data_IF_598253451689
#
_entry.id   IF_598253451689
#
_cell.length_a   1.000
_cell.length_b   1.000
_cell.length_c   1.000
_cell.angle_alpha   90.00
_cell.angle_beta   90.00
_cell.angle_gamma   90.00
#
_symmetry.space_group_name_H-M   'P 1'
#
loop_
_entity.id
_entity.type
_entity.pdbx_description
1 polymer ?
#
# COMPACT_ATOMS: atom_id res chain seq x y z
N UNK A 1 47.92 -45.53 24.26
CA UNK A 1 46.80 -45.58 22.59
C UNK A 1 45.77 -45.36 23.65
N UNK A 2 45.05 -44.19 22.92
CA UNK A 2 43.64 -43.75 23.12
C UNK A 2 42.66 -44.25 23.04
N UNK A 3 41.84 -43.76 23.95
CA UNK A 3 39.98 -44.08 23.79
C UNK A 3 39.42 -42.65 23.93
N UNK A 4 39.66 -41.78 23.12
CA UNK A 4 38.69 -40.08 22.57
C UNK A 4 37.73 -40.68 21.90
N UNK A 5 36.23 -40.94 22.74
CA UNK A 5 35.28 -40.67 22.00
C UNK A 5 34.13 -39.33 21.87
N UNK A 6 33.86 -38.70 21.28
CA UNK A 6 33.18 -38.27 20.05
C UNK A 6 32.03 -37.58 20.49
N UNK A 7 32.16 -36.16 20.66
CA UNK A 7 30.87 -35.65 20.66
C UNK A 7 29.22 -35.88 19.95
N UNK A 8 28.46 -35.43 20.53
CA UNK A 8 27.21 -35.78 19.79
C UNK A 8 26.52 -34.56 20.03
N UNK A 9 26.31 -33.46 19.51
CA UNK A 9 25.89 -31.92 19.06
C UNK A 9 24.37 -32.42 19.21
N UNK A 10 23.16 -31.86 19.54
CA UNK A 10 21.86 -32.19 18.88
C UNK A 10 21.71 -31.24 17.80
N UNK A 11 22.43 -31.84 16.39
CA UNK A 11 21.66 -30.69 14.99
C UNK A 11 20.04 -30.74 15.47
N UNK A 12 19.66 -29.07 15.87
CA UNK A 12 18.71 -29.00 15.04
C UNK A 12 18.70 -28.34 13.60
N UNK A 13 19.14 -29.04 12.90
CA UNK A 13 18.87 -29.00 11.55
C UNK A 13 17.40 -29.21 11.69
N UNK A 14 16.41 -27.92 12.07
CA UNK A 14 14.99 -27.43 12.51
C UNK A 14 14.72 -27.90 10.73
N UNK A 15 13.98 -28.94 10.01
CA UNK A 15 13.22 -29.24 8.98
C UNK A 15 11.91 -28.74 9.23
N UNK A 16 12.35 -27.16 8.95
CA UNK A 16 10.92 -26.05 8.74
C UNK A 16 10.91 -26.08 7.35
N UNK A 17 10.15 -27.37 6.91
CA UNK A 17 9.44 -26.85 5.20
C UNK A 17 8.89 -26.18 5.20
N UNK A 18 9.40 -24.78 4.27
CA UNK A 18 8.90 -23.74 3.53
C UNK A 18 7.07 -24.55 3.09
N UNK A 19 5.95 -24.14 3.90
CA UNK A 19 4.83 -24.73 3.22
C UNK A 19 4.50 -23.26 2.14
N UNK A 20 4.20 -23.88 0.81
CA UNK A 20 4.14 -22.40 0.20
C UNK A 20 2.41 -22.93 -0.31
N UNK A 21 1.57 -22.13 -0.55
CA UNK A 21 -0.09 -22.81 -1.11
C UNK A 21 0.21 -21.29 -1.91
N UNK A 22 -0.67 -21.82 -2.64
CA UNK A 22 -0.66 -21.08 -4.21
C UNK A 22 -2.31 -21.05 -4.17
N UNK A 23 -3.11 -19.91 -4.03
CA UNK A 23 -4.35 -19.51 -3.86
C UNK A 23 -4.80 -18.86 -5.01
N UNK A 24 -5.96 -19.50 -5.75
CA UNK A 24 -6.63 -18.50 -6.80
C UNK A 24 -7.84 -17.80 -6.46
N UNK A 25 -8.11 -16.40 -6.17
CA UNK A 25 -8.88 -15.67 -5.58
C UNK A 25 -9.61 -14.87 -7.28
N UNK A 26 -10.81 -14.83 -7.25
CA UNK A 26 -11.85 -14.49 -8.12
C UNK A 26 -12.02 -13.04 -7.25
N UNK A 27 -11.49 -11.53 -7.60
CA UNK A 27 -12.30 -10.58 -7.11
C UNK A 27 -13.30 -10.16 -8.01
N UNK A 28 -14.80 -9.75 -7.41
CA UNK A 28 -15.54 -9.22 -7.56
C UNK A 28 -15.52 -7.82 -7.44
N UNK A 29 -15.49 -7.12 -8.71
CA UNK A 29 -15.39 -5.77 -8.93
C UNK A 29 -16.74 -5.45 -8.45
N UNK A 30 -17.03 -4.31 -7.30
CA UNK A 30 -17.77 -3.74 -6.91
C UNK A 30 -17.82 -2.04 -7.48
N UNK A 31 -18.85 -1.92 -8.16
CA UNK A 31 -18.28 -0.62 -9.48
C UNK A 31 -18.63 0.53 -8.54
N UNK A 32 -18.97 0.58 -7.42
CA UNK A 32 -19.08 1.98 -6.25
C UNK A 32 -17.91 2.69 -6.07
N UNK A 33 -16.31 2.10 -6.32
CA UNK A 33 -15.25 3.00 -5.91
C UNK A 33 -15.64 4.32 -7.27
N UNK A 34 -15.71 4.01 -8.59
CA UNK A 34 -15.96 4.84 -9.29
C UNK A 34 -16.19 6.57 -8.91
N UNK A 35 -17.30 6.36 -8.59
CA UNK A 35 -18.53 7.65 -7.50
C UNK A 35 -17.67 8.69 -7.16
N UNK A 36 -16.79 8.37 -5.95
CA UNK A 36 -16.19 9.08 -4.56
C UNK A 36 -14.96 9.60 -5.43
N UNK A 37 -14.18 8.95 -6.21
CA UNK A 37 -13.19 9.22 -7.13
C UNK A 37 -13.36 10.04 -8.32
N UNK A 38 -14.16 9.26 -9.12
CA UNK A 38 -14.50 10.14 -10.70
C UNK A 38 -15.28 11.91 -10.08
N UNK A 39 -14.60 12.66 -9.21
CA UNK A 39 -14.52 14.09 -9.20
C UNK A 39 -13.46 14.18 -10.01
N UNK A 40 -13.95 15.24 -11.05
CA UNK A 40 -12.94 15.45 -11.96
C UNK A 40 -11.74 16.69 -11.28
N UNK A 41 -10.87 15.94 -10.95
CA UNK A 41 -9.32 16.99 -10.31
C UNK A 41 -8.51 17.33 -11.94
N UNK A 42 -7.90 18.34 -11.29
CA UNK A 42 -7.25 18.83 -12.51
C UNK A 42 -5.98 17.84 -12.58
N UNK A 43 -6.05 17.23 -14.00
CA UNK A 43 -5.29 15.95 -14.04
C UNK A 43 -4.01 17.25 -14.94
N UNK A 44 -4.05 18.33 -15.58
CA UNK A 44 -3.11 19.08 -15.76
C UNK A 44 -2.17 19.68 -15.02
N UNK A 45 -2.31 19.23 -13.96
CA UNK A 45 -1.38 20.05 -12.59
C UNK A 45 -0.29 18.60 -12.73
N UNK A 46 -0.41 17.31 -13.19
CA UNK A 46 0.74 16.26 -13.41
C UNK A 46 1.66 16.20 -14.57
N UNK A 47 1.24 17.43 -15.46
CA UNK A 47 2.41 17.90 -16.94
C UNK A 47 3.12 18.63 -16.07
N UNK A 48 2.91 19.38 -14.99
CA UNK A 48 3.95 19.65 -14.53
C UNK A 48 5.38 18.92 -13.58
N UNK A 49 6.43 18.57 -14.13
CA UNK A 49 7.35 17.96 -13.55
C UNK A 49 7.18 18.18 -11.74
N UNK A 50 7.47 19.53 -11.44
CA UNK A 50 7.39 19.88 -10.22
C UNK A 50 6.48 19.72 -9.01
N UNK A 51 5.17 20.25 -9.66
CA UNK A 51 3.98 19.34 -9.15
C UNK A 51 3.66 18.12 -8.88
N UNK A 52 3.82 16.89 -9.71
CA UNK A 52 3.69 15.94 -9.93
C UNK A 52 4.76 15.13 -8.89
N UNK A 53 6.32 15.96 -9.05
CA UNK A 53 7.65 15.17 -7.65
C UNK A 53 6.89 15.31 -6.40
N UNK A 54 6.23 16.72 -6.28
CA UNK A 54 5.24 17.27 -5.10
C UNK A 54 4.31 16.01 -4.87
N UNK A 55 3.76 16.29 -5.38
CA UNK A 55 2.64 14.62 -5.45
C UNK A 55 3.21 13.53 -4.56
N UNK A 56 3.94 12.84 -5.97
CA UNK A 56 4.96 11.77 -5.32
C UNK A 56 5.51 11.78 -3.95
N UNK A 57 5.86 12.47 -2.76
CA UNK A 57 6.75 12.54 -2.59
C UNK A 57 5.74 13.16 -1.08
N UNK A 58 4.35 13.83 -1.29
CA UNK A 58 3.37 13.45 -0.37
C UNK A 58 2.40 12.22 0.16
N UNK A 59 2.52 11.80 -1.07
CA UNK A 59 1.67 10.24 -1.25
C UNK A 59 3.00 9.03 -0.73
N UNK A 60 4.05 9.02 -0.67
CA UNK A 60 4.80 8.52 -0.28
C UNK A 60 4.84 8.45 1.06
N UNK A 61 5.00 9.75 1.93
CA UNK A 61 4.90 10.46 3.16
C UNK A 61 3.59 9.90 3.91
N UNK A 62 2.43 10.15 3.52
CA UNK A 62 0.97 9.20 3.34
C UNK A 62 1.16 7.83 3.45
N UNK A 63 1.61 7.11 2.34
CA UNK A 63 1.90 5.69 2.49
C UNK A 63 3.00 5.11 3.70
N UNK A 64 3.70 5.80 4.07
CA UNK A 64 4.71 5.55 4.90
C UNK A 64 4.07 5.33 6.36
N UNK A 65 3.75 6.35 6.62
CA UNK A 65 2.82 6.70 7.89
C UNK A 65 1.48 5.60 7.65
N UNK A 66 0.81 4.90 6.84
CA UNK A 66 0.01 4.13 6.79
C UNK A 66 0.74 3.22 6.67
N UNK A 67 1.38 2.67 6.46
CA UNK A 67 2.22 0.95 6.92
C UNK A 67 2.89 1.07 8.17
N UNK A 68 3.50 2.46 9.06
CA UNK A 68 3.60 2.57 10.16
C UNK A 68 2.59 2.06 11.39
N UNK A 69 1.05 2.11 11.04
CA UNK A 69 0.10 2.46 11.07
C UNK A 69 -0.62 0.90 11.14
N UNK A 70 -0.21 0.24 10.00
CA UNK A 70 -0.76 -0.91 9.28
C UNK A 70 -0.24 -1.97 10.08
N UNK A 71 1.07 -2.17 10.94
CA UNK A 71 2.08 -2.48 11.65
C UNK A 71 1.52 -3.02 13.04
N UNK A 72 0.48 -2.42 13.69
CA UNK A 72 -0.31 -2.48 14.90
C UNK A 72 -1.41 -3.74 14.34
N UNK A 73 -1.29 -5.22 15.03
CA UNK A 73 -2.19 -5.79 15.28
C UNK A 73 -3.35 -6.19 14.16
N UNK A 74 -3.93 -7.04 13.56
CA UNK A 74 -5.18 -7.17 13.31
C UNK A 74 -6.31 -6.56 12.36
N UNK A 75 -5.57 -5.74 11.21
CA UNK A 75 -6.70 -5.10 10.36
C UNK A 75 -7.16 -6.31 9.20
N UNK A 76 -8.36 -5.48 9.23
CA UNK A 76 -8.94 -6.17 8.21
C UNK A 76 -8.43 -5.77 6.55
N UNK A 77 -8.30 -6.67 5.70
CA UNK A 77 -8.52 -6.47 4.23
C UNK A 77 -9.03 -5.19 3.86
N UNK A 78 -10.33 -5.33 4.06
CA UNK A 78 -11.25 -3.83 3.65
C UNK A 78 -10.86 -2.46 4.48
N UNK A 79 -10.22 -2.22 5.60
CA UNK A 79 -9.99 -1.42 6.65
C UNK A 79 -8.57 -1.24 5.83
N UNK A 80 -7.44 -1.74 5.61
CA UNK A 80 -6.17 -2.18 4.60
C UNK A 80 -6.69 -1.00 3.08
N UNK A 81 -7.59 -1.86 2.70
CA UNK A 81 -8.12 -1.07 0.97
C UNK A 81 -8.60 0.63 1.44
N UNK A 82 -9.33 0.62 2.27
CA UNK A 82 -9.89 1.50 2.82
C UNK A 82 -9.04 2.65 3.10
N UNK A 83 -7.95 2.50 3.75
CA UNK A 83 -7.09 3.02 3.93
C UNK A 83 -6.17 4.00 2.84
N UNK A 84 -5.91 3.05 1.93
CA UNK A 84 -5.01 3.29 0.79
C UNK A 84 -6.40 4.37 -0.27
N UNK A 85 -7.39 3.71 -0.20
CA UNK A 85 -8.50 5.04 -0.84
C UNK A 85 -8.22 6.40 -0.18
N UNK A 86 -8.27 6.53 0.76
CA UNK A 86 -7.99 7.70 1.66
C UNK A 86 -6.95 8.53 1.48
N UNK A 87 -5.77 7.63 1.48
CA UNK A 87 -4.21 8.29 1.44
C UNK A 87 -4.62 8.81 -0.11
N UNK A 88 -5.07 8.00 -1.06
CA UNK A 88 -4.55 9.04 -2.13
C UNK A 88 -5.83 9.55 -2.65
N UNK A 89 -6.87 9.60 -2.10
CA UNK A 89 -8.09 10.58 -2.33
C UNK A 89 -7.72 11.99 -1.27
N UNK A 90 -6.52 12.02 -0.25
CA UNK A 90 -6.35 13.58 0.47
C UNK A 90 -5.47 13.90 -0.15
N UNK A 91 -4.32 13.08 -0.64
CA UNK A 91 -2.81 13.48 -1.85
C UNK A 91 -3.79 14.27 -3.21
N UNK A 92 -5.19 14.20 -3.72
CA UNK A 92 -5.40 14.60 -5.07
C UNK A 92 -5.96 15.64 -4.43
N UNK A 93 -6.98 15.90 -3.46
CA UNK A 93 -7.41 17.00 -2.49
C UNK A 93 -6.10 17.96 -2.31
N UNK A 94 -4.87 17.55 -1.79
CA UNK A 94 -4.29 18.48 -1.43
C UNK A 94 -3.11 19.13 -2.40
N UNK A 95 -3.15 18.55 -3.42
CA UNK A 95 -2.19 18.93 -4.15
C UNK A 95 -2.56 19.58 -5.81
N UNK A 96 -3.53 18.22 -6.29
CA UNK A 96 -4.72 18.67 -7.23
C UNK A 96 -5.07 19.87 -7.24
N UNK A 97 -5.92 19.41 -5.74
CA UNK A 97 -7.14 20.73 -5.99
C UNK A 97 -8.85 20.00 -6.78
N UNK A 98 -10.22 20.89 -6.59
CA UNK A 98 -10.89 20.37 -7.46
C UNK A 98 -10.75 21.11 -8.55
N UNK A 99 -10.76 20.31 -9.80
CA UNK A 99 -11.27 21.03 -11.18
C UNK A 99 -11.98 22.48 -11.11
N UNK A 100 -11.93 23.52 -11.03
CA UNK A 100 -12.77 24.72 -10.82
C UNK A 100 -13.07 24.64 -12.43
N UNK A 101 -14.36 24.58 -12.16
CA UNK A 101 -14.99 25.07 -13.34
C UNK A 101 -15.03 26.45 -14.20
N UNK A 102 -14.47 26.78 -15.42
CA UNK A 102 -14.03 27.84 -15.93
C UNK A 102 -15.84 28.25 -16.14
N UNK A 103 -16.21 28.84 -15.77
CA UNK A 103 -17.51 30.14 -16.03
C UNK A 103 -16.44 30.55 -17.33
N UNK A 104 -17.22 30.30 -18.39
CA UNK A 104 -16.80 31.31 -19.33
C UNK A 104 -18.14 32.65 -19.50
N UNK A 105 -17.58 34.00 -19.16
CA UNK A 105 -18.00 35.02 -19.63
C UNK A 105 -18.46 35.13 -21.54
#
# INVERSE_FOLDING_TARGET
MEDVRTNRGADIASDHYLLVAKIKLKPKKHWTMGREISRSFNTAFLRDTNKLNKFKIVLSNKFQAFHDLLNGEGTTLESDWKGIEEAITSTYHEVLGPKKHQHKQ
#
